data_IF_114426823401
#
_entry.id   IF_114426823401
#
_cell.length_a   1.000
_cell.length_b   1.000
_cell.length_c   1.000
_cell.angle_alpha   90.00
_cell.angle_beta   90.00
_cell.angle_gamma   90.00
#
_symmetry.space_group_name_H-M   'P 1'
#
loop_
_entity.id
_entity.type
_entity.pdbx_description
1 polymer ?
#
# COMPACT_ATOMS: atom_id res chain seq x y z
N UNK A 1 -0.91 4.27 7.99
CA UNK A 1 0.34 4.78 7.43
C UNK A 1 0.84 4.80 8.77
N UNK A 2 2.27 4.04 9.00
CA UNK A 2 3.01 4.42 9.74
C UNK A 2 4.18 4.62 9.73
N UNK A 3 5.07 5.36 10.69
CA UNK A 3 6.75 5.72 10.90
C UNK A 3 6.25 6.94 9.97
N UNK A 4 5.78 8.21 10.03
CA UNK A 4 5.85 8.84 9.23
C UNK A 4 6.23 10.20 9.60
N UNK A 5 7.30 10.53 9.39
CA UNK A 5 8.38 11.65 9.99
C UNK A 5 7.67 12.89 9.22
N UNK A 6 7.74 12.91 8.04
CA UNK A 6 7.45 13.87 7.43
C UNK A 6 6.34 13.56 5.83
N UNK A 7 4.65 14.71 6.10
CA UNK A 7 4.41 14.23 4.88
C UNK A 7 4.70 14.06 3.74
N UNK A 8 5.99 14.64 2.84
CA UNK A 8 6.18 14.28 1.45
C UNK A 8 7.30 13.12 1.87
N UNK A 9 7.60 12.54 2.75
CA UNK A 9 7.94 11.08 2.45
C UNK A 9 6.91 9.77 2.71
N UNK A 10 5.49 10.30 2.32
CA UNK A 10 4.31 9.47 1.52
C UNK A 10 4.22 9.98 0.06
N UNK A 11 5.42 10.36 -0.18
CA UNK A 11 4.94 10.95 -1.65
C UNK A 11 6.16 9.95 -2.52
N UNK A 12 5.87 8.27 -2.77
CA UNK A 12 6.65 7.46 -2.63
C UNK A 12 6.45 6.17 -3.51
N UNK A 13 6.91 5.38 -3.73
CA UNK A 13 7.01 4.48 -3.98
C UNK A 13 7.01 3.02 -3.41
N UNK A 14 6.04 2.07 -2.79
CA UNK A 14 6.05 0.93 -2.06
C UNK A 14 5.64 0.13 -2.59
N UNK A 15 6.94 -1.26 -2.22
CA UNK A 15 6.84 -2.23 -2.45
C UNK A 15 6.43 -3.22 -1.64
N UNK A 16 5.52 -4.30 -1.63
CA UNK A 16 4.73 -4.86 -1.00
C UNK A 16 5.89 -6.05 0.41
N UNK A 17 5.68 -6.41 1.19
CA UNK A 17 6.42 -7.07 1.48
C UNK A 17 5.81 -8.78 1.69
N UNK A 18 6.64 -9.65 1.34
CA UNK A 18 6.46 -10.72 1.07
C UNK A 18 5.79 -11.46 2.67
N UNK A 19 4.68 -12.10 2.35
CA UNK A 19 3.91 -12.79 3.70
C UNK A 19 2.77 -11.87 4.43
N UNK A 20 2.51 -10.73 3.85
CA UNK A 20 1.92 -9.77 4.20
C UNK A 20 0.05 -9.98 4.35
N UNK A 21 0.03 -10.49 2.99
CA UNK A 21 -1.56 -10.56 3.11
C UNK A 21 -2.06 -11.32 3.93
N UNK A 22 -3.70 -10.25 5.13
CA UNK A 22 -4.18 -11.12 5.43
C UNK A 22 -5.64 -10.70 4.86
N UNK A 23 -6.55 -11.85 4.86
CA UNK A 23 -8.31 -11.68 4.41
C UNK A 23 -9.22 -12.04 5.42
N UNK A 24 -9.95 -11.21 6.46
CA UNK A 24 -11.16 -12.16 7.08
C UNK A 24 -12.48 -11.18 6.94
N UNK A 25 -13.30 -12.00 6.89
CA UNK A 25 -14.36 -11.69 6.68
C UNK A 25 -14.95 -10.54 5.99
N UNK A 26 -14.55 -10.37 4.21
CA UNK A 26 -14.61 -10.03 3.39
C UNK A 26 -14.13 -8.51 3.74
N UNK A 27 -12.54 -8.30 4.46
CA UNK A 27 -11.51 -7.19 4.72
C UNK A 27 -10.34 -7.66 4.04
N UNK A 28 -9.79 -7.18 3.69
CA UNK A 28 -8.34 -7.70 3.02
C UNK A 28 -7.38 -6.62 3.14
N UNK A 29 -6.17 -7.09 3.22
CA UNK A 29 -4.75 -5.84 3.90
C UNK A 29 -3.60 -6.28 3.42
N UNK A 30 -2.55 -6.14 3.14
CA UNK A 30 -1.15 -5.96 2.96
C UNK A 30 -0.97 -5.07 3.54
N UNK A 31 1.14 -5.54 3.75
CA UNK A 31 1.94 -4.37 4.10
C UNK A 31 2.98 -4.27 3.08
N UNK A 32 3.14 -2.69 2.54
CA UNK A 32 4.01 -2.43 1.77
C UNK A 32 5.36 -1.36 2.73
N UNK A 33 6.08 -1.06 1.91
CA UNK A 33 7.58 -0.46 2.42
C UNK A 33 7.94 0.61 1.64
N UNK A 34 8.24 1.91 2.11
CA UNK A 34 9.37 2.93 1.40
C UNK A 34 10.70 3.23 2.53
N UNK A 35 11.38 2.97 2.45
CA UNK A 35 12.54 3.18 3.61
C UNK A 35 12.13 2.97 4.82
N UNK A 36 11.54 3.95 6.14
CA UNK A 36 11.34 3.79 7.26
C UNK A 36 9.34 3.15 7.31
N UNK A 37 8.92 3.91 6.28
CA UNK A 37 7.31 4.17 6.15
C UNK A 37 6.70 2.90 5.95
N UNK A 38 5.51 2.47 6.57
CA UNK A 38 4.92 1.05 6.17
C UNK A 38 3.31 1.84 5.88
N UNK A 39 2.93 1.09 4.57
CA UNK A 39 1.40 1.20 4.01
C UNK A 39 1.10 0.32 4.39
N UNK A 40 -0.21 0.59 4.88
CA UNK A 40 -1.36 -0.69 5.16
C UNK A 40 -2.84 -0.37 4.22
N UNK A 41 -2.75 -0.64 2.78
CA UNK A 41 -3.95 -0.50 2.43
C UNK A 41 -4.75 -1.50 2.31
N UNK A 42 -6.58 -1.04 3.71
CA UNK A 42 -7.19 -1.57 3.54
C UNK A 42 -8.43 -1.83 2.55
N UNK A 43 -9.04 -2.45 2.33
CA UNK A 43 -10.33 -3.08 0.85
C UNK A 43 -10.70 -3.86 1.34
N UNK A 44 -12.44 -4.11 0.74
CA UNK A 44 -13.19 -4.60 1.27
C UNK A 44 -14.23 -5.77 -0.32
N UNK A 45 -14.76 -6.59 0.20
CA UNK A 45 -15.13 -6.79 -0.94
C UNK A 45 -14.34 -7.60 -2.47
N UNK A 46 -14.70 -7.44 -3.59
CA UNK A 46 -13.78 -7.66 -4.53
C UNK A 46 -12.47 -7.02 -4.55
N UNK A 47 -12.43 -6.14 -3.96
CA UNK A 47 -10.66 -5.52 -3.64
C UNK A 47 -10.32 -6.06 -2.61
N UNK A 48 -10.65 -6.80 -1.45
CA UNK A 48 -10.11 -7.41 -0.50
C UNK A 48 -9.23 -8.89 -1.16
N UNK A 49 -10.06 -9.27 -1.68
CA UNK A 49 -9.22 -10.67 -2.53
C UNK A 49 -8.29 -10.06 -3.76
N UNK A 50 -8.60 -9.26 -4.36
CA UNK A 50 -7.52 -8.49 -5.31
C UNK A 50 -6.38 -7.92 -4.82
N UNK A 51 -6.52 -7.00 -3.60
CA UNK A 51 -5.50 -6.02 -3.31
C UNK A 51 -4.41 -6.39 -2.67
N UNK A 52 -4.66 -8.05 -1.76
CA UNK A 52 -3.78 -8.66 -1.25
C UNK A 52 -2.32 -9.34 -2.18
N UNK A 53 -2.55 -9.42 -3.79
CA UNK A 53 -1.86 -9.49 -4.48
C UNK A 53 -1.07 -8.52 -5.23
N UNK A 54 -1.18 -6.87 -4.84
CA UNK A 54 -0.43 -5.73 -5.33
C UNK A 54 0.36 -5.96 -4.40
N UNK A 55 1.82 -5.58 -5.04
CA UNK A 55 2.95 -5.96 -4.50
C UNK A 55 3.93 -4.26 -5.03
N UNK A 56 3.08 -3.25 -5.45
CA UNK A 56 3.54 -2.19 -5.74
C UNK A 56 2.26 -1.06 -5.97
N UNK A 57 3.10 0.21 -4.96
CA UNK A 57 1.89 1.27 -5.47
C UNK A 57 2.72 2.57 -5.36
N UNK A 58 2.15 3.34 -6.26
CA UNK A 58 2.71 4.55 -6.50
C UNK A 58 2.09 5.50 -5.70
N UNK A 59 3.11 6.69 -4.82
CA UNK A 59 1.88 7.69 -4.43
C UNK A 59 2.21 9.11 -4.81
N UNK A 60 1.94 10.32 -5.53
CA UNK A 60 1.96 11.31 -5.26
C UNK A 60 1.43 12.46 -4.74
N UNK A 61 1.74 13.43 -4.81
CA UNK A 61 1.20 14.43 -4.49
C UNK A 61 0.26 15.13 -5.90
N UNK A 62 0.62 14.76 -6.81
CA UNK A 62 -0.44 15.62 -8.27
C UNK A 62 -1.34 14.29 -9.25
N UNK A 63 -2.12 14.37 -9.47
CA UNK A 63 -2.08 13.13 -10.47
C UNK A 63 -1.36 12.93 -11.35
N UNK A 64 -0.92 11.71 -12.06
CA UNK A 64 -0.10 11.15 -12.84
C UNK A 64 -0.53 9.74 -13.89
N UNK A 65 -0.68 10.12 -14.80
CA UNK A 65 -0.44 8.60 -15.84
C UNK A 65 0.55 7.99 -15.53
N UNK A 66 1.88 8.37 -15.29
CA UNK A 66 3.31 7.81 -15.27
C UNK A 66 3.20 6.70 -14.30
N UNK A 67 3.15 5.74 -13.78
CA UNK A 67 2.91 4.59 -12.90
C UNK A 67 4.73 4.06 -12.34
N UNK A 68 5.58 4.69 -13.18
CA UNK A 68 6.86 5.04 -12.25
C UNK A 68 6.91 6.20 -11.78
#
# INVERSE_FOLDING_TARGET
VYNLDDVNSLYNRFGGLAGSAYLVAGVGFNVMKNNNVLLVPIRTGVGARLGVNLGYLKLTQRATWNPF
#
